data_IF_353694644925
#
_entry.id   IF_353694644925
#
_cell.length_a   1.000
_cell.length_b   1.000
_cell.length_c   1.000
_cell.angle_alpha   90.00
_cell.angle_beta   90.00
_cell.angle_gamma   90.00
#
_symmetry.space_group_name_H-M   'P 1'
#
loop_
_entity.id
_entity.type
_entity.pdbx_description
1 polymer ?
#
# COMPACT_ATOMS: atom_id res chain seq x y z
N UNK A 1 15.17 0.54 -1.57
CA UNK A 1 14.34 -1.10 -1.44
C UNK A 1 15.49 -2.37 -1.04
N UNK A 2 16.27 -1.84 0.17
CA UNK A 2 16.95 -2.09 0.99
C UNK A 2 16.32 -2.67 1.84
N UNK A 3 16.88 -4.28 1.50
CA UNK A 3 16.30 -6.05 2.29
C UNK A 3 15.10 -6.34 1.43
N UNK A 4 14.65 -5.96 0.38
CA UNK A 4 13.63 -6.30 -0.14
C UNK A 4 13.73 -7.69 -1.18
N UNK A 5 12.98 -8.34 -1.38
CA UNK A 5 13.59 -9.48 -2.17
C UNK A 5 12.54 -9.25 -3.67
N UNK A 6 13.49 -9.62 -4.40
CA UNK A 6 12.80 -8.89 -5.74
C UNK A 6 13.23 -10.47 -6.59
N UNK A 7 11.92 -10.92 -6.41
CA UNK A 7 11.85 -12.50 -7.67
C UNK A 7 11.97 -11.52 -9.21
N UNK A 8 13.29 -12.55 -9.76
CA UNK A 8 12.85 -11.74 -11.22
C UNK A 8 11.64 -12.61 -11.95
N UNK A 9 10.92 -13.52 -11.55
CA UNK A 9 9.60 -13.95 -12.37
C UNK A 9 8.85 -13.21 -12.07
N UNK A 10 8.17 -12.56 -10.86
CA UNK A 10 7.31 -11.27 -10.59
C UNK A 10 7.89 -10.07 -11.30
N UNK A 11 9.04 -9.88 -11.74
CA UNK A 11 9.50 -8.71 -12.36
C UNK A 11 9.03 -8.81 -13.72
N UNK A 12 9.63 -10.17 -14.42
CA UNK A 12 9.27 -10.50 -16.26
C UNK A 12 7.93 -10.60 -15.83
N UNK A 13 6.66 -10.77 -15.16
CA UNK A 13 5.50 -10.90 -14.96
C UNK A 13 5.16 -9.54 -14.69
N UNK A 14 5.50 -8.62 -14.19
CA UNK A 14 5.00 -7.16 -14.34
C UNK A 14 5.39 -5.83 -15.07
N UNK A 15 6.55 -6.60 -15.88
CA UNK A 15 7.60 -5.47 -16.50
C UNK A 15 7.81 -4.33 -15.71
N UNK A 16 8.30 -4.41 -14.91
CA UNK A 16 8.31 -3.14 -13.86
C UNK A 16 10.14 -3.74 -13.47
N UNK A 17 10.54 -2.35 -13.98
CA UNK A 17 11.74 -2.25 -13.58
C UNK A 17 12.33 -1.43 -12.06
N UNK A 18 12.45 -1.61 -11.27
CA UNK A 18 12.95 -0.87 -10.06
C UNK A 18 13.91 -0.16 -9.80
N UNK A 19 14.72 -0.39 -10.66
CA UNK A 19 15.97 0.59 -10.84
C UNK A 19 16.00 1.75 -11.98
N UNK A 20 15.14 1.95 -12.93
CA UNK A 20 14.63 3.21 -13.41
C UNK A 20 14.78 4.23 -13.05
N UNK A 21 15.69 5.19 -13.01
CA UNK A 21 15.64 6.80 -12.31
C UNK A 21 14.15 7.40 -12.90
N UNK A 22 13.78 7.27 -14.41
CA UNK A 22 12.53 7.62 -14.98
C UNK A 22 11.05 7.45 -14.03
N UNK A 23 11.22 6.27 -13.37
CA UNK A 23 10.14 5.30 -12.58
C UNK A 23 9.18 6.54 -11.93
N UNK A 24 9.93 7.43 -11.58
CA UNK A 24 9.47 8.74 -10.33
C UNK A 24 8.64 7.66 -8.88
N UNK A 25 9.51 6.82 -8.73
CA UNK A 25 9.63 6.31 -7.49
C UNK A 25 9.30 6.79 -6.06
N UNK A 26 8.34 6.62 -5.19
CA UNK A 26 8.59 7.64 -3.77
C UNK A 26 8.85 5.95 -2.98
N UNK A 27 9.03 6.91 -1.60
CA UNK A 27 9.03 5.88 -0.42
C UNK A 27 7.48 5.10 -0.17
N UNK A 28 7.84 4.31 0.37
CA UNK A 28 6.60 3.67 0.97
C UNK A 28 6.01 4.49 2.18
N UNK A 29 6.78 5.37 2.66
CA UNK A 29 6.23 6.08 3.67
C UNK A 29 4.87 7.46 3.08
N UNK A 30 5.94 7.38 1.85
CA UNK A 30 5.39 8.76 1.52
C UNK A 30 3.98 8.25 0.12
N UNK A 31 4.34 7.35 -0.18
CA UNK A 31 2.96 6.75 -1.22
C UNK A 31 1.60 6.56 -0.08
N UNK A 32 1.89 6.04 0.46
CA UNK A 32 1.11 4.93 1.89
C UNK A 32 0.51 6.45 2.66
N UNK A 33 1.32 7.61 3.43
CA UNK A 33 0.70 8.89 3.71
C UNK A 33 0.03 9.72 3.06
N UNK A 34 -0.09 9.83 1.53
CA UNK A 34 -0.94 10.41 0.76
C UNK A 34 -2.20 9.97 0.50
N UNK A 35 -1.33 8.20 0.41
CA UNK A 35 -3.03 7.62 0.27
C UNK A 35 -3.90 7.56 1.30
N UNK A 36 -3.45 7.45 2.78
CA UNK A 36 -4.58 7.44 3.81
C UNK A 36 -4.79 8.81 4.26
N UNK A 37 -4.07 9.91 3.83
CA UNK A 37 -4.65 11.40 3.87
C UNK A 37 -6.09 11.27 3.41
N UNK A 38 -5.95 11.29 1.88
CA UNK A 38 -7.33 11.21 1.36
C UNK A 38 -8.12 9.95 2.17
N UNK A 39 -7.79 8.76 2.15
CA UNK A 39 -9.38 7.81 2.46
C UNK A 39 -9.88 8.39 4.12
N UNK A 40 -8.81 8.99 4.76
CA UNK A 40 -9.45 10.18 6.17
C UNK A 40 -10.07 10.63 6.19
N UNK A 41 -9.86 11.54 4.95
CA UNK A 41 -10.41 12.91 4.51
C UNK A 41 -12.04 12.22 4.16
N UNK A 42 -12.31 11.38 3.08
CA UNK A 42 -13.21 10.55 2.62
C UNK A 42 -14.43 10.01 4.00
N UNK A 43 -13.52 9.24 5.04
CA UNK A 43 -13.69 8.64 5.76
C UNK A 43 -14.80 9.25 6.88
N UNK A 44 -13.93 10.85 7.29
CA UNK A 44 -14.77 12.15 7.82
C UNK A 44 -15.64 12.30 6.95
N UNK A 45 -15.66 12.82 5.39
CA UNK A 45 -16.65 13.40 5.05
C UNK A 45 -17.79 12.71 4.74
N UNK A 46 -17.89 11.42 4.76
CA UNK A 46 -18.69 10.60 4.36
C UNK A 46 -19.63 9.49 5.93
N UNK A 47 -19.14 10.17 7.41
CA UNK A 47 -19.32 10.51 8.46
C UNK A 47 -19.46 8.27 8.75
N UNK A 48 -18.08 7.99 8.20
CA UNK A 48 -17.48 6.58 8.63
C UNK A 48 -16.72 6.11 9.54
N UNK A 49 -16.38 5.02 9.87
CA UNK A 49 -15.70 4.81 11.06
C UNK A 49 -14.23 4.37 10.66
N UNK A 50 -14.05 3.54 9.34
CA UNK A 50 -12.73 2.95 8.77
C UNK A 50 -13.33 2.71 7.65
N UNK A 51 -11.88 2.76 6.55
CA UNK A 51 -12.19 1.85 5.34
C UNK A 51 -11.92 0.71 4.83
N UNK A 52 -12.64 -0.17 3.95
CA UNK A 52 -12.73 -1.34 3.59
C UNK A 52 -12.20 -1.59 2.72
N UNK A 53 -10.65 -2.21 2.32
CA UNK A 53 -10.13 -2.72 0.78
C UNK A 53 -10.99 -3.68 -0.17
N UNK A 54 -11.19 -2.75 -0.84
CA UNK A 54 -11.86 -3.87 -2.15
C UNK A 54 -10.77 -3.70 -3.21
N UNK A 55 -10.48 -5.28 -3.48
CA UNK A 55 -9.52 -5.94 -4.58
C UNK A 55 -9.58 -7.00 -5.03
N UNK A 56 -9.37 -7.71 -5.95
CA UNK A 56 -9.50 -8.82 -6.67
C UNK A 56 -8.73 -9.82 -5.83
N UNK A 57 -8.97 -11.00 -5.35
CA UNK A 57 -8.23 -11.56 -4.14
C UNK A 57 -7.45 -11.05 -3.15
N UNK A 58 -8.60 -10.33 -2.38
CA UNK A 58 -8.27 -9.05 -1.64
C UNK A 58 -7.40 -9.17 -0.56
N UNK A 59 -7.18 -10.56 -0.13
CA UNK A 59 -6.63 -10.73 0.65
C UNK A 59 -4.88 -10.49 0.29
N UNK A 60 -4.30 -10.79 -1.16
CA UNK A 60 -3.13 -10.09 -1.52
C UNK A 60 -3.02 -8.91 -1.44
N UNK A 61 -3.64 -8.25 -1.72
CA UNK A 61 -3.30 -6.59 -1.39
C UNK A 61 -3.62 -6.21 -0.11
N UNK A 62 -4.45 -6.51 0.23
CA UNK A 62 -4.53 -6.05 1.55
C UNK A 62 -3.35 -6.53 2.87
N UNK A 63 -2.43 -7.56 2.28
CA UNK A 63 -1.40 -8.55 2.90
C UNK A 63 0.30 -7.36 2.99
N UNK A 64 -0.05 -6.93 1.68
CA UNK A 64 1.24 -6.35 0.69
C UNK A 64 1.04 -4.37 1.51
N UNK A 65 -0.08 -4.08 1.26
CA UNK A 65 -0.34 -3.03 2.35
C UNK A 65 -0.27 -2.71 4.05
N UNK A 66 -0.63 -3.64 4.78
CA UNK A 66 -0.44 -3.79 5.88
C UNK A 66 1.00 -3.72 6.39
N UNK A 67 1.75 -5.21 5.61
CA UNK A 67 3.32 -4.89 5.71
C UNK A 67 3.84 -3.69 5.50
N UNK A 68 3.58 -2.99 4.34
CA UNK A 68 4.69 -1.78 3.76
C UNK A 68 3.99 -0.30 4.71
N UNK A 69 2.72 -0.75 5.45
CA UNK A 69 2.37 0.73 6.74
C UNK A 69 2.90 0.25 7.75
N UNK A 70 3.24 -1.37 8.22
CA UNK A 70 4.47 -1.16 9.23
C UNK A 70 5.84 -1.05 8.99
N UNK A 71 6.13 -1.67 7.98
CA UNK A 71 7.39 -1.14 7.78
C UNK A 71 7.84 0.50 7.44
N UNK A 72 7.00 0.89 7.41
CA UNK A 72 6.61 2.54 7.07
C UNK A 72 6.29 3.35 8.48
N UNK A 73 6.05 2.60 9.69
CA UNK A 73 5.45 2.82 11.15
C UNK A 73 4.46 3.79 11.41
N UNK A 74 3.69 3.53 9.64
CA UNK A 74 2.26 4.51 9.99
C UNK A 74 1.23 3.81 10.65
N UNK A 75 1.02 4.51 12.01
CA UNK A 75 0.37 4.76 13.36
C UNK A 75 -1.08 4.70 12.82
N UNK A 76 -1.60 5.32 12.09
CA UNK A 76 -2.66 5.92 11.51
C UNK A 76 -3.63 5.07 10.72
N UNK A 77 -3.27 3.81 10.51
CA UNK A 77 -4.09 3.16 9.60
C UNK A 77 -5.32 3.19 9.20
N UNK A 78 -6.17 3.91 7.99
CA UNK A 78 -7.21 3.94 7.83
C UNK A 78 -8.11 2.85 7.75
N UNK A 79 -7.90 1.80 7.56
CA UNK A 79 -8.08 0.40 7.11
C UNK A 79 -8.84 -0.66 7.99
N UNK A 80 -9.49 -1.66 7.43
CA UNK A 80 -10.03 -2.54 8.60
C UNK A 80 -9.01 -3.37 8.52
N UNK A 81 -8.50 -4.08 9.64
CA UNK A 81 -7.38 -4.96 10.24
C UNK A 81 -7.93 -6.36 9.28
N UNK A 82 -8.99 -6.66 8.46
CA UNK A 82 -9.80 -8.01 7.94
C UNK A 82 -9.92 -7.77 6.58
N UNK A 83 -9.22 -8.92 5.83
CA UNK A 83 -10.16 -9.00 4.72
C UNK A 83 -9.85 -10.37 4.86
N UNK A 84 -11.30 -11.06 4.43
CA UNK A 84 -11.94 -12.53 4.30
C UNK A 84 -11.97 -12.50 3.04
#
# INVERSE_FOLDING_TARGET
FEGAILSPEALAFNGIDPHNPLRGAVSEYEALHAIFKVVRKGIKDQECNRAVIVAHNAHFDHSFLMAAAERAKLKRNPFHPFAT
#
